data_IF_878664988722
#
_entry.id   IF_878664988722
#
_cell.length_a   1.000
_cell.length_b   1.000
_cell.length_c   1.000
_cell.angle_alpha   90.00
_cell.angle_beta   90.00
_cell.angle_gamma   90.00
#
_symmetry.space_group_name_H-M   'P 1'
#
loop_
_entity.id
_entity.type
_entity.pdbx_description
1 polymer ?
#
# COMPACT_ATOMS: atom_id res chain seq x y z
N UNK A 1 47.46 -9.17 -41.38
CA UNK A 1 46.74 -10.10 -41.03
C UNK A 1 45.25 -9.52 -40.13
N UNK A 2 44.42 -9.36 -40.91
CA UNK A 2 42.85 -8.92 -40.27
C UNK A 2 41.88 -10.31 -40.19
N UNK A 3 41.21 -10.06 -38.97
CA UNK A 3 40.15 -11.07 -38.76
C UNK A 3 40.57 -11.74 -37.64
N UNK A 4 39.47 -12.40 -36.89
CA UNK A 4 37.92 -12.01 -36.43
C UNK A 4 38.06 -12.15 -34.84
N UNK A 5 37.42 -11.50 -33.90
CA UNK A 5 36.96 -11.55 -33.08
C UNK A 5 35.19 -11.18 -32.86
N UNK A 6 34.55 -12.58 -32.56
CA UNK A 6 33.19 -12.61 -32.90
C UNK A 6 32.97 -12.22 -31.03
N UNK A 7 32.08 -11.30 -31.05
CA UNK A 7 31.12 -11.46 -29.93
C UNK A 7 29.88 -11.92 -30.02
N UNK A 8 30.10 -13.02 -29.41
CA UNK A 8 28.53 -13.70 -29.26
C UNK A 8 27.92 -13.37 -28.30
N UNK A 9 27.20 -12.06 -28.88
CA UNK A 9 26.18 -11.43 -27.66
C UNK A 9 24.84 -12.45 -28.11
N UNK A 10 24.84 -13.43 -26.92
CA UNK A 10 23.64 -14.57 -26.77
C UNK A 10 22.71 -13.51 -26.18
N UNK A 11 21.66 -13.13 -27.23
CA UNK A 11 20.47 -12.46 -26.87
C UNK A 11 19.72 -13.49 -25.68
N UNK A 12 20.01 -12.63 -24.53
CA UNK A 12 18.77 -13.77 -23.21
C UNK A 12 17.67 -13.54 -23.52
N UNK A 13 16.48 -14.48 -23.99
CA UNK A 13 14.94 -14.08 -24.11
C UNK A 13 15.03 -13.85 -22.68
N UNK A 14 14.68 -13.07 -21.99
CA UNK A 14 14.43 -12.42 -20.79
C UNK A 14 12.46 -12.67 -20.81
N UNK A 15 11.83 -13.59 -20.28
CA UNK A 15 10.75 -14.03 -20.54
C UNK A 15 10.30 -13.44 -19.73
N UNK A 16 9.19 -12.09 -19.96
CA UNK A 16 8.82 -10.91 -19.07
C UNK A 16 8.24 -11.50 -17.77
N UNK A 17 8.03 -11.74 -16.32
CA UNK A 17 6.98 -11.92 -15.94
C UNK A 17 5.24 -11.79 -15.96
N UNK A 18 4.31 -11.74 -16.06
CA UNK A 18 2.80 -11.80 -16.04
C UNK A 18 2.40 -11.93 -14.70
N UNK A 19 1.30 -10.73 -14.94
CA UNK A 19 0.61 -10.69 -13.36
C UNK A 19 -0.35 -11.89 -13.22
N UNK A 20 -0.61 -12.75 -12.55
CA UNK A 20 -2.07 -13.44 -12.30
C UNK A 20 -2.73 -12.83 -11.99
N UNK A 21 -4.10 -12.62 -13.06
CA UNK A 21 -5.40 -11.97 -12.57
C UNK A 21 -5.94 -11.82 -11.22
N UNK A 22 -5.95 -13.63 -10.79
CA UNK A 22 -6.43 -13.93 -9.56
C UNK A 22 -5.92 -13.20 -8.62
N UNK A 23 -4.69 -12.96 -8.48
CA UNK A 23 -3.94 -12.13 -7.85
C UNK A 23 -4.37 -11.28 -8.03
N UNK A 24 -3.98 -9.94 -8.98
CA UNK A 24 -4.35 -8.84 -9.36
C UNK A 24 -6.13 -8.33 -8.39
N UNK A 25 -6.83 -9.12 -8.91
CA UNK A 25 -8.24 -8.91 -8.08
C UNK A 25 -8.48 -9.32 -6.31
N UNK A 26 -7.70 -10.35 -6.08
CA UNK A 26 -6.81 -10.37 -4.52
C UNK A 26 -6.06 -9.12 -3.87
N UNK A 27 -5.53 -8.20 -4.53
CA UNK A 27 -5.04 -6.90 -4.14
C UNK A 27 -6.18 -5.92 -4.31
N UNK A 28 -6.65 -6.04 -5.21
CA UNK A 28 -8.37 -5.01 -5.48
C UNK A 28 -9.43 -5.48 -4.37
N UNK A 29 -9.19 -6.39 -4.33
CA UNK A 29 -10.89 -6.67 -3.07
C UNK A 29 -10.37 -6.12 -1.78
N UNK A 30 -8.71 -6.61 -1.37
CA UNK A 30 -8.45 -5.96 -0.59
C UNK A 30 -8.11 -4.71 -0.16
N UNK A 31 -7.76 -3.70 -1.11
CA UNK A 31 -7.92 -2.21 -1.28
C UNK A 31 -9.72 -1.73 -0.81
N UNK A 32 -10.59 -2.05 -1.81
CA UNK A 32 -12.04 -1.66 -1.12
C UNK A 32 -12.30 -2.30 0.29
N UNK A 33 -11.69 -3.37 1.09
CA UNK A 33 -11.41 -3.46 2.40
C UNK A 33 -10.69 -2.34 3.47
N UNK A 34 -9.86 -1.83 2.78
CA UNK A 34 -9.57 -0.69 3.87
C UNK A 34 -9.90 0.41 3.63
N UNK A 35 -10.43 0.99 2.51
CA UNK A 35 -11.19 1.78 2.35
C UNK A 35 -12.86 2.18 3.17
N UNK A 36 -12.99 0.93 3.17
CA UNK A 36 -14.05 0.66 4.66
C UNK A 36 -13.47 0.96 6.14
N UNK A 37 -12.55 0.32 6.64
CA UNK A 37 -11.77 0.68 7.99
C UNK A 37 -11.41 2.09 7.52
N UNK A 38 -11.04 2.88 6.70
CA UNK A 38 -10.77 4.23 6.89
C UNK A 38 -11.78 4.76 7.27
N UNK A 39 -12.87 4.88 6.53
CA UNK A 39 -14.11 5.25 6.80
C UNK A 39 -14.75 5.01 8.19
N UNK A 40 -14.81 3.85 8.54
CA UNK A 40 -15.04 3.76 9.99
C UNK A 40 -14.15 4.44 11.33
N UNK A 41 -13.16 4.22 11.11
CA UNK A 41 -12.16 5.07 11.87
C UNK A 41 -12.34 6.90 11.65
N UNK A 42 -12.70 7.34 10.72
CA UNK A 42 -12.64 8.43 10.48
C UNK A 42 -14.29 8.99 11.18
N UNK A 43 -15.11 8.16 11.15
CA UNK A 43 -16.49 8.43 11.20
C UNK A 43 -16.31 8.10 13.32
N UNK A 44 -15.52 7.20 13.91
CA UNK A 44 -15.37 7.33 14.86
C UNK A 44 -14.86 8.45 15.75
N UNK A 45 -13.61 8.76 15.24
CA UNK A 45 -12.34 10.02 15.48
C UNK A 45 -13.56 11.14 15.46
N UNK A 46 -14.45 10.96 14.30
CA UNK A 46 -15.54 12.48 14.29
C UNK A 46 -16.60 12.39 15.52
N UNK A 47 -16.84 10.71 15.76
CA UNK A 47 -17.60 11.00 16.70
C UNK A 47 -17.30 10.97 18.67
N UNK A 48 -16.38 10.74 18.56
CA UNK A 48 -15.33 11.52 19.53
C UNK A 48 -15.24 12.53 19.96
N UNK A 49 -15.22 13.29 18.51
CA UNK A 49 -14.74 15.21 18.79
C UNK A 49 -16.02 15.39 19.35
N UNK A 50 -17.16 15.07 18.63
CA UNK A 50 -18.47 15.64 19.04
C UNK A 50 -18.38 15.46 20.53
N UNK A 51 -18.23 14.76 21.54
CA UNK A 51 -18.42 14.24 22.64
C UNK A 51 -19.34 13.10 22.51
N UNK A 52 -20.11 12.54 21.72
CA UNK A 52 -20.97 11.38 21.56
C UNK A 52 -20.64 9.88 22.22
N UNK A 53 -18.96 9.76 22.14
CA UNK A 53 -18.77 8.91 23.25
C UNK A 53 -17.35 9.41 23.73
N UNK A 54 -17.41 9.16 24.68
CA UNK A 54 -16.39 9.61 25.94
C UNK A 54 -14.96 8.25 26.15
N UNK A 55 -15.02 7.06 25.28
CA UNK A 55 -13.70 6.24 25.15
C UNK A 55 -13.55 5.91 23.96
N UNK A 56 -11.98 5.89 24.10
CA UNK A 56 -11.13 6.10 22.75
C UNK A 56 -10.71 4.67 22.67
N UNK A 57 -10.94 3.58 23.14
CA UNK A 57 -10.98 1.86 23.21
C UNK A 57 -11.53 1.23 21.72
N UNK A 58 -12.86 1.64 21.84
CA UNK A 58 -13.50 1.53 19.89
C UNK A 58 -12.33 1.96 19.08
N UNK A 59 -12.39 2.94 18.93
CA UNK A 59 -11.17 3.69 17.70
C UNK A 59 -9.55 2.84 18.15
N UNK A 60 -9.21 2.44 19.22
CA UNK A 60 -7.94 2.05 19.66
C UNK A 60 -8.05 0.12 18.48
N UNK A 61 -8.97 -0.45 18.79
CA UNK A 61 -9.50 -1.88 18.14
C UNK A 61 -9.29 -1.97 16.96
N UNK A 62 -10.12 -0.54 16.20
CA UNK A 62 -9.99 -0.54 14.84
C UNK A 62 -8.99 0.07 14.48
N UNK A 63 -8.08 1.09 14.42
CA UNK A 63 -6.81 1.30 14.51
C UNK A 63 -5.83 -0.04 14.42
N UNK A 64 -5.91 -1.52 15.50
CA UNK A 64 -4.94 -2.54 15.27
C UNK A 64 -5.62 -2.99 14.33
N UNK A 65 -6.73 -3.40 14.09
CA UNK A 65 -7.28 -3.85 12.99
C UNK A 65 -6.65 -3.65 11.96
N UNK A 66 -6.64 -2.12 11.42
CA UNK A 66 -6.26 -1.89 10.43
C UNK A 66 -5.04 -1.89 10.03
N UNK A 67 -3.64 -1.69 11.12
CA UNK A 67 -2.48 -2.23 11.21
C UNK A 67 -2.16 -3.49 10.89
N UNK A 68 -3.22 -4.47 11.22
CA UNK A 68 -2.54 -5.72 10.98
C UNK A 68 -2.70 -6.32 9.37
N UNK A 69 -3.88 -5.74 8.82
CA UNK A 69 -4.49 -5.80 7.92
C UNK A 69 -3.70 -5.18 6.52
N UNK A 70 -3.80 -3.73 6.96
CA UNK A 70 -2.35 -3.37 5.62
C UNK A 70 -1.12 -3.84 5.95
N UNK A 71 -0.46 -4.40 6.93
CA UNK A 71 0.48 -5.12 6.96
C UNK A 71 0.84 -6.81 6.30
N UNK A 72 -0.26 -6.86 6.43
CA UNK A 72 -1.44 -8.24 5.54
C UNK A 72 -0.54 -8.13 4.17
N UNK A 73 -1.63 -6.66 3.64
CA UNK A 73 -1.54 -6.86 2.42
C UNK A 73 -0.67 -6.29 2.05
N UNK A 74 0.78 -5.02 2.51
CA UNK A 74 1.80 -5.04 1.73
C UNK A 74 2.81 -6.22 1.39
N UNK A 75 2.87 -7.24 2.86
CA UNK A 75 3.13 -8.66 2.78
C UNK A 75 2.84 -9.77 1.68
N UNK A 76 1.47 -9.56 1.21
CA UNK A 76 0.89 -10.10 0.12
C UNK A 76 1.73 -9.63 -1.05
N UNK A 77 1.30 -8.14 -1.35
CA UNK A 77 2.16 -7.71 -2.54
C UNK A 77 3.64 -7.71 -2.61
N UNK A 78 4.06 -7.50 -1.60
CA UNK A 78 6.15 -8.05 -1.63
C UNK A 78 6.28 -9.39 -1.97
N UNK A 79 5.92 -10.44 -1.38
CA UNK A 79 5.84 -11.81 -1.34
C UNK A 79 5.41 -12.40 -2.66
N UNK A 80 3.84 -12.04 -3.02
CA UNK A 80 2.92 -12.22 -4.15
C UNK A 80 3.82 -12.05 -5.51
N UNK A 81 5.01 -11.60 -5.60
CA UNK A 81 5.56 -11.11 -7.25
C UNK A 81 5.07 -9.76 -7.53
N UNK A 82 4.30 -9.03 -6.97
CA UNK A 82 4.04 -7.54 -7.48
C UNK A 82 4.98 -6.83 -7.80
N UNK A 83 5.82 -6.16 -7.02
CA UNK A 83 7.00 -5.38 -7.10
C UNK A 83 8.29 -6.18 -8.42
N UNK A 84 7.93 -7.81 -8.18
CA UNK A 84 9.29 -8.30 -9.33
C UNK A 84 8.83 -8.09 -10.24
N UNK A 85 7.07 -7.73 -10.55
CA UNK A 85 6.59 -7.66 -12.26
C UNK A 85 6.97 -6.22 -12.50
N UNK A 86 6.51 -5.62 -12.05
CA UNK A 86 7.11 -4.15 -11.71
C UNK A 86 8.41 -3.68 -12.26
N UNK A 87 9.27 -4.41 -11.90
CA UNK A 87 10.78 -4.13 -11.99
C UNK A 87 11.25 -4.75 -13.36
N UNK A 88 10.48 -5.98 -13.32
CA UNK A 88 11.41 -6.97 -14.92
C UNK A 88 10.56 -5.83 -15.88
N UNK A 89 9.64 -4.99 -15.96
CA UNK A 89 8.67 -4.59 -17.59
C UNK A 89 9.28 -3.46 -17.84
N UNK A 90 9.90 -1.95 -17.28
CA UNK A 90 10.60 -0.75 -17.88
C UNK A 90 10.77 -0.20 -16.64
N UNK A 91 12.03 0.81 -17.12
CA UNK A 91 12.52 1.59 -16.02
C UNK A 91 11.57 2.85 -15.22
N UNK A 92 10.25 3.13 -15.93
CA UNK A 92 9.24 3.70 -15.10
C UNK A 92 8.94 2.57 -14.13
N UNK A 93 8.52 1.51 -14.30
CA UNK A 93 7.70 0.82 -13.72
C UNK A 93 8.65 -0.01 -12.27
N UNK A 94 9.82 0.37 -12.88
CA UNK A 94 11.11 -0.25 -12.10
C UNK A 94 11.23 0.79 -10.63
N UNK A 95 11.59 2.68 -11.14
CA UNK A 95 11.00 3.31 -10.26
C UNK A 95 10.13 3.21 -9.03
N UNK A 96 8.66 3.21 -10.01
CA UNK A 96 7.71 3.56 -9.11
C UNK A 96 8.07 1.97 -8.05
N UNK A 97 8.27 1.08 -8.40
CA UNK A 97 8.21 -0.31 -7.06
C UNK A 97 9.35 -0.11 -6.15
N UNK A 98 10.25 0.57 -6.65
CA UNK A 98 11.50 1.01 -5.53
C UNK A 98 10.37 2.25 -4.39
N UNK A 99 9.57 2.93 -5.02
CA UNK A 99 9.35 4.68 -4.33
C UNK A 99 7.81 3.50 -3.53
N UNK A 100 7.35 2.45 -3.72
CA UNK A 100 6.12 2.07 -3.32
C UNK A 100 6.65 1.01 -2.13
N UNK A 101 7.66 0.61 -2.40
CA UNK A 101 8.33 -0.03 -1.24
C UNK A 101 8.99 0.43 0.02
N UNK A 102 9.52 1.57 -0.55
CA UNK A 102 9.82 2.46 0.79
C UNK A 102 8.59 3.36 1.53
N UNK A 103 7.68 3.55 0.44
CA UNK A 103 6.56 3.66 1.04
C UNK A 103 5.78 2.78 2.20
N UNK A 104 5.66 1.56 1.88
CA UNK A 104 5.34 0.37 2.66
C UNK A 104 6.03 0.68 4.03
N UNK A 105 7.14 1.03 3.82
CA UNK A 105 7.94 0.62 5.46
C UNK A 105 7.46 2.20 6.00
N UNK A 106 7.59 2.97 5.32
CA UNK A 106 7.09 4.49 5.63
C UNK A 106 5.44 4.78 6.81
N UNK A 107 5.03 3.54 6.01
CA UNK A 107 3.22 3.51 6.51
C UNK A 107 3.49 3.22 7.62
N UNK A 108 3.72 1.76 7.47
CA UNK A 108 4.13 0.71 8.58
C UNK A 108 4.55 1.63 9.79
N UNK A 109 6.00 2.40 9.91
CA UNK A 109 6.44 2.93 10.91
C UNK A 109 5.13 3.65 11.37
N UNK A 110 4.98 4.98 10.63
CA UNK A 110 4.08 5.42 10.94
C UNK A 110 2.58 4.95 11.93
N UNK A 111 1.66 3.68 11.17
CA UNK A 111 0.90 3.61 11.96
C UNK A 111 1.51 3.31 13.20
N UNK A 112 2.34 2.21 13.51
CA UNK A 112 2.90 2.06 14.71
C UNK A 112 3.18 3.28 15.71
N UNK A 113 3.52 3.99 15.05
CA UNK A 113 3.59 5.44 16.23
C UNK A 113 2.35 5.69 16.63
N UNK A 114 1.59 5.92 15.95
CA UNK A 114 0.32 6.42 16.02
C UNK A 114 -0.14 5.38 16.68
N UNK A 115 -0.41 3.95 17.12
CA UNK A 115 -1.18 2.84 17.31
C UNK A 115 -0.06 3.52 18.60
N UNK A 116 1.12 3.20 19.24
CA UNK A 116 1.44 3.88 20.17
C UNK A 116 1.25 5.07 20.60
N UNK A 117 0.79 5.93 20.21
CA UNK A 117 0.51 7.26 21.31
C UNK A 117 -1.35 6.93 20.86
N UNK A 118 -2.21 6.60 20.32
CA UNK A 118 -3.44 6.06 20.30
C UNK A 118 -3.62 5.38 22.08
N UNK A 119 -2.77 4.26 22.63
CA UNK A 119 -2.54 3.50 23.51
C UNK A 119 -2.78 4.41 24.40
N UNK A 120 -2.42 5.73 24.53
CA UNK A 120 -1.91 6.27 25.89
C UNK A 120 -2.54 7.51 26.03
N UNK A 121 -3.61 7.41 24.93
CA UNK A 121 -4.27 8.66 25.12
C UNK A 121 -5.52 8.75 26.11
N UNK A 122 -5.36 9.51 27.59
CA UNK A 122 -6.13 9.64 28.55
C UNK A 122 -7.53 10.44 28.13
N UNK A 123 -7.49 11.23 27.43
CA UNK A 123 -8.51 11.99 27.42
C UNK A 123 -9.04 12.40 25.74
N UNK A 124 -10.13 12.26 25.81
CA UNK A 124 -10.67 12.31 23.76
C UNK A 124 -10.95 13.56 23.49
N UNK A 125 -10.79 14.60 24.38
CA UNK A 125 -10.59 16.25 24.16
C UNK A 125 -9.19 16.81 24.16
N UNK A 126 -8.08 16.00 24.44
CA UNK A 126 -6.95 16.83 24.76
C UNK A 126 -6.07 16.95 23.70
N UNK A 127 -4.65 17.59 23.36
CA UNK A 127 -3.61 17.68 22.47
C UNK A 127 -3.37 16.63 21.81
N UNK A 128 -3.17 15.30 22.51
CA UNK A 128 -2.44 14.29 22.20
C UNK A 128 -3.68 13.47 21.00
N UNK A 129 -4.95 13.51 21.51
CA UNK A 129 -5.91 13.73 20.72
C UNK A 129 -6.30 14.11 19.27
N UNK A 130 -5.99 15.25 19.53
CA UNK A 130 -6.12 15.98 18.19
C UNK A 130 -4.83 15.98 17.03
N UNK A 131 -3.64 15.79 17.39
CA UNK A 131 -2.35 15.49 16.99
C UNK A 131 -2.60 14.34 16.40
N UNK A 132 -3.11 13.03 17.41
CA UNK A 132 -3.48 11.51 16.38
C UNK A 132 -4.46 11.76 15.62
N UNK A 133 -5.47 12.65 15.83
CA UNK A 133 -6.29 12.41 14.59
C UNK A 133 -5.73 13.27 13.30
N UNK A 134 -4.87 14.10 13.61
CA UNK A 134 -4.30 14.85 12.35
C UNK A 134 -3.37 13.67 11.77
N UNK A 135 -2.51 12.92 12.32
CA UNK A 135 -1.77 12.26 11.98
C UNK A 135 -2.16 11.32 11.26
N UNK A 136 -3.49 10.55 11.47
CA UNK A 136 -4.16 9.54 10.98
C UNK A 136 -4.57 10.08 9.87
N UNK A 137 -5.24 11.51 9.57
CA UNK A 137 -5.60 12.03 8.16
C UNK A 137 -4.44 11.91 7.44
N UNK A 138 -3.38 12.64 7.73
CA UNK A 138 -2.70 12.32 6.79
C UNK A 138 -2.18 10.95 6.50
N UNK A 139 -1.81 10.04 7.00
CA UNK A 139 -1.94 8.91 6.35
C UNK A 139 -2.60 8.33 6.10
N UNK A 140 -3.94 8.78 6.05
CA UNK A 140 -5.09 7.64 5.46
C UNK A 140 -5.50 8.67 3.64
N UNK A 141 -4.55 10.23 3.86
CA UNK A 141 -4.26 10.73 2.90
C UNK A 141 -3.21 9.61 1.67
N UNK A 142 -2.45 9.62 2.30
CA UNK A 142 -1.25 8.97 1.87
C UNK A 142 -1.28 7.83 1.11
N UNK A 143 -1.75 6.88 2.21
CA UNK A 143 -2.29 5.46 1.52
C UNK A 143 -3.44 5.69 0.24
N UNK A 144 -4.65 6.40 0.33
CA UNK A 144 -5.09 6.64 -0.75
C UNK A 144 -4.27 6.79 -1.99
N UNK A 145 -3.67 7.86 -1.91
CA UNK A 145 -2.77 8.30 -2.97
C UNK A 145 -1.82 7.19 -3.16
N UNK A 146 -1.28 6.01 -2.51
CA UNK A 146 -0.82 5.27 -3.06
C UNK A 146 -1.15 3.90 -3.60
N UNK A 147 -2.29 3.65 -2.98
CA UNK A 147 -3.43 2.88 -3.51
C UNK A 147 -4.09 3.48 -5.14
N UNK A 148 -4.12 4.51 -5.28
CA UNK A 148 -4.53 4.92 -6.60
C UNK A 148 -3.05 5.14 -7.29
N UNK A 149 -2.60 4.81 -7.69
CA UNK A 149 -1.10 4.74 -7.95
C UNK A 149 -0.92 3.33 -8.35
N UNK A 150 -1.12 2.36 -7.66
CA UNK A 150 -1.16 0.88 -7.52
C UNK A 150 -2.24 0.51 -8.44
N UNK A 151 -3.53 0.55 -8.00
CA UNK A 151 -4.55 0.10 -8.96
C UNK A 151 -4.17 0.73 -10.19
N UNK A 152 -3.70 1.87 -10.89
CA UNK A 152 -3.53 2.41 -12.38
C UNK A 152 -2.31 1.94 -12.45
N UNK A 153 -1.29 1.27 -12.02
CA UNK A 153 -0.29 0.78 -12.45
C UNK A 153 -0.76 -1.22 -12.43
N UNK A 154 -1.45 -1.67 -11.95
CA UNK A 154 -2.07 -3.01 -11.91
C UNK A 154 -3.30 -3.01 -13.31
N UNK A 155 -3.59 -1.32 -13.71
CA UNK A 155 -4.83 -1.88 -14.90
C UNK A 155 -3.54 -1.79 -15.98
N UNK A 156 -2.65 -0.76 -15.79
CA UNK A 156 -1.83 -1.15 -17.34
C UNK A 156 -1.11 -2.12 -17.18
N UNK A 157 -0.83 -3.08 -16.24
CA UNK A 157 -0.42 -3.93 -16.52
C UNK A 157 -1.17 -5.30 -17.41
N UNK A 158 -2.60 -5.37 -16.79
CA UNK A 158 -3.48 -5.96 -17.01
C UNK A 158 -3.74 -5.81 -18.35
N UNK A 159 -4.20 -4.28 -18.96
CA UNK A 159 -4.33 -3.85 -20.39
C UNK A 159 -2.99 -4.43 -21.12
N UNK A 160 -1.68 -4.73 -20.60
CA UNK A 160 -0.33 -5.01 -21.89
C UNK A 160 -0.73 -6.32 -21.70
N UNK A 161 -1.01 -7.21 -20.89
CA UNK A 161 -0.79 -8.31 -20.90
C UNK A 161 -2.04 -9.04 -21.80
N UNK A 162 -3.23 -8.50 -21.91
CA UNK A 162 -4.57 -8.15 -23.01
C UNK A 162 -3.53 -8.33 -24.33
N UNK A 163 -3.02 -7.45 -24.67
CA UNK A 163 -2.85 -6.64 -25.87
C UNK A 163 -1.77 -7.76 -26.54
N UNK A 164 -0.80 -8.11 -25.66
CA UNK A 164 0.53 -8.91 -25.91
C UNK A 164 0.25 -10.26 -25.93
N UNK A 165 -0.88 -10.85 -25.43
CA UNK A 165 -1.35 -12.30 -25.04
C UNK A 165 -2.32 -12.79 -26.06
N UNK A 166 -2.76 -11.90 -27.75
CA UNK A 166 -3.01 -12.03 -28.57
C UNK A 166 -1.99 -12.63 -29.86
#
# INVERSE_FOLDING_TARGET
MTSELMAKSGDRVVTMKKLDISFAMRVACDHLSYRSLIEEIEGDLERVRRAETTSTEGLLRLLESFYSQVRAHFALEEKGGLFEVYREHDSGLRQQATVMLAQHRDFLERMRRILEVASHIDRPDGPEFEQCARELGELFRALREHELVEDTLLDRLVEQDIRHGS
#
